data_IF_349047607060
#
_entry.id   IF_349047607060
#
_cell.length_a   1.000
_cell.length_b   1.000
_cell.length_c   1.000
_cell.angle_alpha   90.00
_cell.angle_beta   90.00
_cell.angle_gamma   90.00
#
_symmetry.space_group_name_H-M   'P 1'
#
loop_
_entity.id
_entity.type
_entity.pdbx_description
1 polymer ?
#
# COMPACT_ATOMS: atom_id res chain seq x y z
N UNK A 1 -34.17 -19.82 4.44
CA UNK A 1 -34.21 -19.47 3.34
C UNK A 1 -35.08 -19.06 2.35
N UNK A 2 -36.10 -20.55 2.09
CA UNK A 2 -36.95 -20.34 1.23
C UNK A 2 -37.77 -19.06 1.80
N UNK A 3 -38.31 -19.33 3.12
CA UNK A 3 -38.85 -17.95 3.94
C UNK A 3 -39.00 -16.85 3.67
N UNK A 4 -37.32 -16.26 3.79
CA UNK A 4 -36.93 -15.49 4.30
C UNK A 4 -37.09 -14.89 2.85
N UNK A 5 -36.37 -15.31 2.11
CA UNK A 5 -36.45 -14.88 0.27
C UNK A 5 -37.47 -14.39 -0.22
N UNK A 6 -38.90 -14.90 0.34
CA UNK A 6 -40.19 -14.62 -0.62
C UNK A 6 -40.11 -13.54 0.38
N UNK A 7 -40.20 -13.74 1.53
CA UNK A 7 -40.33 -11.83 2.31
C UNK A 7 -40.08 -10.52 2.01
N UNK A 8 -38.29 -11.18 1.92
CA UNK A 8 -37.90 -10.36 0.69
C UNK A 8 -38.44 -9.33 -0.68
N UNK A 9 -38.55 -10.29 -1.48
CA UNK A 9 -39.17 -10.10 -2.55
C UNK A 9 -40.51 -9.33 -1.70
N UNK A 10 -41.60 -9.40 -0.97
CA UNK A 10 -42.74 -8.44 -1.07
C UNK A 10 -41.99 -7.77 0.02
N UNK A 11 -40.87 -7.23 0.98
CA UNK A 11 -40.81 -5.96 1.20
C UNK A 11 -40.29 -5.15 0.34
N UNK A 12 -39.39 -5.84 -0.59
CA UNK A 12 -38.76 -4.83 -1.80
C UNK A 12 -39.81 -4.05 -2.35
N UNK A 13 -40.91 -5.08 -3.45
CA UNK A 13 -42.53 -4.58 -3.60
C UNK A 13 -42.89 -3.75 -3.16
N UNK A 14 -43.24 -3.88 -1.69
CA UNK A 14 -43.92 -2.74 -0.69
C UNK A 14 -43.09 -1.97 -0.32
N UNK A 15 -41.90 -1.34 -0.24
CA UNK A 15 -41.29 -0.99 0.48
C UNK A 15 -41.73 0.37 0.76
N UNK A 16 -42.37 1.50 0.42
CA UNK A 16 -42.83 2.42 0.80
C UNK A 16 -43.72 2.58 1.97
N UNK A 17 -44.84 1.45 1.62
CA UNK A 17 -45.97 1.21 2.79
C UNK A 17 -45.40 0.43 3.95
N UNK A 18 -44.54 -0.34 3.70
CA UNK A 18 -43.63 -1.26 4.88
C UNK A 18 -42.20 -0.42 5.61
N UNK A 19 -42.12 1.15 5.33
CA UNK A 19 -40.78 1.81 5.05
C UNK A 19 -40.70 2.42 6.54
N UNK A 20 -42.10 2.47 7.51
CA UNK A 20 -41.99 3.07 8.81
C UNK A 20 -42.12 1.55 9.54
N UNK A 21 -42.13 0.68 9.43
CA UNK A 21 -42.10 -0.90 10.08
C UNK A 21 -40.86 -0.55 10.32
N UNK A 22 -40.07 -0.43 9.32
CA UNK A 22 -38.51 -1.26 9.60
C UNK A 22 -37.59 0.44 9.44
N UNK A 23 -37.42 1.44 9.37
CA UNK A 23 -37.01 2.58 9.69
C UNK A 23 -37.37 3.65 10.07
N UNK A 24 -36.90 4.81 10.83
CA UNK A 24 -37.75 6.20 10.73
C UNK A 24 -37.31 7.21 9.86
N UNK A 25 -35.83 6.43 9.28
CA UNK A 25 -35.30 7.95 8.16
C UNK A 25 -36.36 7.73 6.57
N UNK A 26 -36.43 8.92 6.07
CA UNK A 26 -36.69 8.72 4.24
C UNK A 26 -35.43 9.02 3.84
N UNK A 27 -35.60 8.67 2.43
CA UNK A 27 -34.49 7.82 1.83
C UNK A 27 -33.85 6.50 1.86
N UNK A 28 -32.66 6.68 1.58
CA UNK A 28 -31.42 5.54 1.79
C UNK A 28 -30.62 6.16 2.64
N UNK A 29 -30.13 5.02 3.72
CA UNK A 29 -28.40 6.07 4.25
C UNK A 29 -27.60 4.81 4.66
N UNK A 30 -26.55 5.42 4.07
CA UNK A 30 -25.68 4.60 3.63
C UNK A 30 -24.94 4.04 5.44
N UNK A 31 -24.62 2.31 5.27
CA UNK A 31 -23.91 2.09 6.31
C UNK A 31 -23.11 1.53 5.55
N UNK A 32 -21.25 1.71 6.15
CA UNK A 32 -19.85 1.97 5.73
C UNK A 32 -19.31 0.94 7.09
N UNK A 33 -19.17 0.06 6.46
CA UNK A 33 -17.84 -0.77 7.47
C UNK A 33 -16.60 -0.18 7.04
N UNK A 34 -16.31 0.41 7.92
CA UNK A 34 -14.68 0.67 8.00
C UNK A 34 -13.53 -0.77 8.21
N UNK A 35 -12.47 -0.92 7.25
CA UNK A 35 -11.01 -1.76 6.91
C UNK A 35 -10.41 -0.73 6.98
N UNK A 36 -9.20 -0.85 7.73
CA UNK A 36 -8.12 -0.50 8.08
C UNK A 36 -6.97 -0.90 6.87
N UNK A 37 -7.23 -1.85 6.84
CA UNK A 37 -6.15 -3.04 5.83
C UNK A 37 -7.17 -4.00 4.94
N UNK A 38 -6.53 -3.80 3.94
CA UNK A 38 -7.15 -5.02 2.90
C UNK A 38 -7.62 -4.44 1.55
N UNK A 39 -7.96 -5.27 0.79
CA UNK A 39 -8.75 -4.73 -0.59
C UNK A 39 -9.93 -5.70 -1.00
N UNK A 40 -10.54 -5.62 -1.84
CA UNK A 40 -11.49 -6.32 -2.35
C UNK A 40 -11.73 -7.58 -2.56
N UNK A 41 -10.47 -7.96 -2.71
CA UNK A 41 -10.12 -9.76 -2.38
C UNK A 41 -10.10 -10.33 -1.10
N UNK A 42 -9.12 -9.60 -0.35
CA UNK A 42 -9.24 -10.14 1.12
C UNK A 42 -10.22 -9.72 2.51
N UNK A 43 -10.76 -8.82 2.46
CA UNK A 43 -12.32 -8.51 3.28
C UNK A 43 -13.07 -9.89 3.18
N UNK A 44 -12.87 -9.97 4.50
CA UNK A 44 -14.05 -11.30 4.57
C UNK A 44 -15.33 -11.09 4.57
N UNK A 45 -16.36 -11.44 3.64
CA UNK A 45 -17.62 -11.00 3.54
C UNK A 45 -18.99 -11.71 4.82
N UNK A 46 -17.89 -12.74 5.09
CA UNK A 46 -18.35 -13.25 6.66
C UNK A 46 -18.32 -12.41 7.72
N UNK A 47 -17.53 -11.82 7.73
CA UNK A 47 -17.00 -10.51 8.86
C UNK A 47 -18.05 -9.14 8.21
N UNK A 48 -17.62 -8.65 7.06
CA UNK A 48 -18.73 -7.56 6.80
C UNK A 48 -20.15 -8.11 7.15
N UNK A 49 -20.76 -8.87 6.52
CA UNK A 49 -22.00 -9.13 6.32
C UNK A 49 -22.39 -9.29 7.88
N UNK A 50 -21.56 -10.09 9.17
CA UNK A 50 -21.49 -9.28 10.36
C UNK A 50 -22.08 -8.42 10.83
N UNK A 51 -21.11 -7.49 10.77
CA UNK A 51 -20.58 -5.80 11.08
C UNK A 51 -22.09 -5.19 10.57
N UNK A 52 -22.16 -5.50 9.05
CA UNK A 52 -23.40 -4.66 9.00
C UNK A 52 -24.51 -4.56 8.89
N UNK A 53 -24.88 -6.13 9.71
CA UNK A 53 -26.23 -6.63 9.98
C UNK A 53 -25.79 -5.76 11.53
N UNK A 54 -25.45 -5.67 12.38
CA UNK A 54 -25.27 -5.08 13.67
C UNK A 54 -25.41 -3.74 13.14
N UNK A 55 -25.26 -3.01 12.61
CA UNK A 55 -25.44 -1.82 12.32
C UNK A 55 -26.55 -1.77 11.74
N UNK A 56 -27.27 -2.26 10.81
CA UNK A 56 -28.78 -2.52 10.51
C UNK A 56 -29.84 -1.99 11.89
N UNK A 57 -29.43 -3.15 12.75
CA UNK A 57 -30.58 -3.41 14.15
C UNK A 57 -30.17 -2.21 14.89
N UNK A 58 -29.10 -1.21 14.59
CA UNK A 58 -28.75 0.17 15.26
C UNK A 58 -29.69 0.72 14.49
N UNK A 59 -30.10 0.66 13.46
CA UNK A 59 -30.90 1.93 12.57
C UNK A 59 -32.40 1.08 12.04
N UNK A 60 -33.07 -0.08 12.65
CA UNK A 60 -34.06 -0.25 12.52
C UNK A 60 -34.70 -0.13 13.82
N UNK A 61 -36.13 -0.49 13.51
CA UNK A 61 -36.94 -0.18 14.37
C UNK A 61 -37.30 -1.10 14.96
N UNK A 62 -37.49 -2.15 14.17
CA UNK A 62 -37.90 -3.54 14.84
C UNK A 62 -36.53 -4.35 15.58
N UNK A 63 -36.35 -4.41 16.66
CA UNK A 63 -35.07 -4.96 17.52
C UNK A 63 -35.22 -6.18 17.22
N UNK A 64 -36.43 -6.96 16.94
CA UNK A 64 -36.18 -7.92 16.81
C UNK A 64 -35.94 -9.00 15.28
N UNK A 65 -36.05 -8.07 14.37
CA UNK A 65 -36.15 -8.25 13.26
C UNK A 65 -34.85 -9.12 12.76
N UNK A 66 -33.47 -8.49 13.38
CA UNK A 66 -32.39 -9.71 13.15
C UNK A 66 -32.17 -10.68 13.48
N UNK A 67 -32.54 -11.09 14.91
CA UNK A 67 -33.07 -12.19 15.31
C UNK A 67 -33.76 -13.49 14.76
N UNK A 68 -34.77 -12.39 14.39
CA UNK A 68 -35.82 -13.61 13.67
C UNK A 68 -35.37 -13.96 12.14
N UNK A 69 -34.70 -13.22 11.54
CA UNK A 69 -34.07 -13.61 9.83
C UNK A 69 -32.86 -14.58 10.31
N UNK A 70 -31.95 -14.37 11.20
CA UNK A 70 -30.89 -14.78 11.33
C UNK A 70 -31.28 -16.65 11.90
N UNK A 71 -30.47 -17.49 11.87
CA UNK A 71 -30.97 -18.82 11.42
C UNK A 71 -30.02 -19.42 13.23
N UNK A 72 -30.63 -19.94 14.03
CA UNK A 72 -30.04 -20.28 15.04
C UNK A 72 -29.99 -21.70 15.63
N UNK A 73 -30.35 -22.86 14.49
CA UNK A 73 -30.55 -24.19 14.44
C UNK A 73 -29.83 -24.58 15.07
N UNK A 74 -29.68 -26.36 15.67
CA UNK A 74 -28.71 -27.06 15.83
C UNK A 74 -27.78 -27.34 14.70
N UNK A 75 -28.32 -27.15 13.78
CA UNK A 75 -28.28 -27.71 12.27
C UNK A 75 -27.76 -26.02 11.72
N UNK A 76 -27.16 -25.07 11.93
CA UNK A 76 -27.11 -23.93 11.36
C UNK A 76 -25.34 -23.88 11.30
N UNK A 77 -24.73 -23.83 10.15
CA UNK A 77 -23.89 -23.57 9.43
C UNK A 77 -23.12 -21.69 9.57
N UNK A 78 -21.98 -21.46 9.74
CA UNK A 78 -21.80 -20.39 9.59
C UNK A 78 -22.12 -19.83 7.95
N UNK A 79 -21.75 -20.40 7.04
CA UNK A 79 -22.57 -20.26 5.81
C UNK A 79 -23.67 -20.09 5.66
N UNK A 80 -24.77 -20.68 6.32
CA UNK A 80 -26.37 -20.42 6.57
C UNK A 80 -26.40 -19.00 7.63
N UNK A 81 -25.67 -18.34 8.54
CA UNK A 81 -25.82 -17.24 8.73
C UNK A 81 -25.22 -16.12 7.62
N UNK A 82 -24.16 -16.43 6.96
CA UNK A 82 -24.26 -15.61 5.94
C UNK A 82 -24.89 -15.11 4.93
N UNK A 83 -25.67 -16.53 4.12
CA UNK A 83 -26.32 -16.06 3.30
C UNK A 83 -27.46 -15.74 3.89
N UNK A 84 -28.26 -15.81 4.82
CA UNK A 84 -29.63 -14.94 5.85
C UNK A 84 -29.42 -13.81 6.23
N UNK A 85 -28.41 -13.54 6.36
CA UNK A 85 -27.05 -11.95 6.85
C UNK A 85 -27.52 -11.17 5.08
N UNK A 86 -26.91 -11.42 3.92
CA UNK A 86 -26.95 -10.93 2.76
C UNK A 86 -28.52 -10.92 2.32
N UNK A 87 -29.31 -11.88 2.80
CA UNK A 87 -30.85 -12.33 2.41
C UNK A 87 -31.38 -10.86 3.58
N UNK A 88 -30.79 -10.42 4.17
CA UNK A 88 -31.55 -9.32 5.35
C UNK A 88 -31.08 -8.18 4.70
N UNK A 89 -30.16 -7.90 4.07
CA UNK A 89 -29.51 -7.03 3.63
C UNK A 89 -30.31 -6.39 2.25
N UNK A 90 -30.99 -8.15 1.26
CA UNK A 90 -31.63 -7.75 0.25
C UNK A 90 -32.85 -7.22 0.71
N UNK A 91 -33.11 -7.55 1.74
CA UNK A 91 -34.61 -7.49 2.27
C UNK A 91 -34.73 -5.90 2.44
N UNK A 92 -33.89 -5.33 2.87
CA UNK A 92 -33.57 -3.52 3.42
C UNK A 92 -32.70 -2.97 2.57
N UNK A 93 -33.05 -3.58 1.40
CA UNK A 93 -32.07 -2.83 0.55
C UNK A 93 -33.04 -1.55 -0.58
N UNK A 94 -34.03 -1.54 0.08
CA UNK A 94 -34.87 -0.16 -0.19
C UNK A 94 -34.31 0.85 0.56
N UNK A 95 -33.78 0.76 2.02
CA UNK A 95 -34.13 1.28 3.29
C UNK A 95 -32.48 1.67 3.41
N UNK A 96 -31.62 0.96 2.85
CA UNK A 96 -30.09 1.61 3.28
C UNK A 96 -29.14 1.23 1.76
N UNK A 97 -27.95 1.86 2.20
CA UNK A 97 -26.50 1.85 0.81
C UNK A 97 -25.65 1.16 2.25
N UNK A 98 -25.24 0.01 1.04
CA UNK A 98 -24.27 -0.51 2.06
C UNK A 98 -22.48 -0.78 1.37
N UNK A 99 -21.59 -0.30 1.96
CA UNK A 99 -20.58 -0.64 0.98
C UNK A 99 -19.35 -0.92 2.42
N UNK A 100 -18.33 -1.75 1.83
CA UNK A 100 -17.09 -1.76 2.50
C UNK A 100 -16.04 -0.15 2.55
N UNK A 101 -15.98 0.54 3.40
CA UNK A 101 -14.70 1.43 2.92
C UNK A 101 -12.98 0.87 3.66
N UNK A 102 -12.65 0.72 2.79
CA UNK A 102 -11.55 -0.14 2.63
C UNK A 102 -10.30 1.02 2.70
N UNK A 103 -9.57 1.10 3.87
CA UNK A 103 -8.49 2.47 3.93
C UNK A 103 -7.33 1.75 3.48
N UNK A 104 -6.20 2.50 3.06
CA UNK A 104 -4.78 2.20 2.72
C UNK A 104 -3.98 2.61 3.92
N UNK A 105 -3.72 2.10 5.10
CA UNK A 105 -2.50 2.79 5.21
C UNK A 105 -1.03 2.61 5.67
N UNK A 106 -0.16 2.91 6.62
CA UNK A 106 1.31 2.84 6.59
C UNK A 106 1.04 2.06 8.72
N UNK A 107 0.83 1.24 8.62
CA UNK A 107 0.44 0.29 10.09
C UNK A 107 1.66 0.93 11.15
N UNK A 108 2.75 1.21 11.21
CA UNK A 108 3.31 1.61 11.14
C UNK A 108 5.08 1.56 10.39
N UNK A 109 6.02 2.47 11.08
CA UNK A 109 7.46 3.07 10.60
C UNK A 109 8.25 2.73 11.32
N UNK A 110 9.72 2.07 10.81
CA UNK A 110 10.54 1.98 11.62
C UNK A 110 11.90 2.72 10.86
N UNK A 111 12.47 3.19 11.94
CA UNK A 111 13.85 4.09 11.98
C UNK A 111 14.94 3.49 11.61
N UNK A 112 15.71 3.61 10.45
CA UNK A 112 16.91 2.35 10.54
C UNK A 112 17.77 3.52 10.88
N UNK A 113 19.25 3.04 11.65
CA UNK A 113 20.26 4.21 12.25
C UNK A 113 19.87 4.26 13.88
N UNK A 114 20.85 5.49 14.02
CA UNK A 114 20.88 6.27 15.13
C UNK A 114 20.35 7.31 15.29
N UNK A 115 20.21 8.14 16.25
CA UNK A 115 19.11 9.27 16.20
C UNK A 115 20.35 10.45 15.60
N UNK A 116 21.66 10.16 15.86
CA UNK A 116 22.85 10.78 15.31
C UNK A 116 22.95 10.78 13.70
N UNK A 117 22.85 10.26 13.06
CA UNK A 117 22.86 9.88 11.90
C UNK A 117 21.43 10.78 11.46
N UNK A 118 20.37 11.05 11.97
CA UNK A 118 19.17 12.07 11.70
C UNK A 118 19.91 13.38 12.05
N UNK A 119 20.83 13.68 13.46
CA UNK A 119 20.93 15.10 13.21
C UNK A 119 21.70 15.14 12.52
N UNK A 120 22.67 14.79 11.68
CA UNK A 120 24.22 15.02 10.64
C UNK A 120 23.06 15.17 9.10
N UNK A 121 21.87 13.91 8.89
CA UNK A 121 20.90 14.96 8.11
C UNK A 121 20.68 16.12 7.88
N UNK A 122 19.99 16.65 9.12
CA UNK A 122 19.60 17.77 9.11
C UNK A 122 20.98 18.43 8.61
N UNK A 123 21.83 18.28 9.72
CA UNK A 123 23.34 19.35 9.70
C UNK A 123 23.50 19.71 8.14
N UNK A 124 23.74 18.56 6.78
CA UNK A 124 23.65 18.34 6.11
C UNK A 124 23.19 19.08 5.27
N UNK A 125 21.33 19.13 4.86
CA UNK A 125 20.65 19.53 4.34
C UNK A 125 20.86 21.55 4.29
N UNK A 126 21.34 22.09 5.54
CA UNK A 126 22.00 23.38 5.32
C UNK A 126 22.40 24.01 4.53
N UNK A 127 23.17 23.08 4.22
CA UNK A 127 24.24 23.31 2.59
C UNK A 127 23.31 23.84 1.64
N UNK A 128 22.39 23.36 1.33
CA UNK A 128 21.40 23.34 0.40
C UNK A 128 20.98 24.66 0.04
N UNK A 129 21.14 25.67 1.19
CA UNK A 129 20.85 27.24 0.96
C UNK A 129 21.68 27.96 0.44
N UNK A 130 22.87 27.25 0.00
CA UNK A 130 24.43 28.24 -0.47
C UNK A 130 24.01 28.30 -1.83
N UNK A 131 23.33 27.35 -2.20
CA UNK A 131 23.22 27.33 -4.05
C UNK A 131 22.27 28.33 -4.56
N UNK A 132 21.22 29.03 -3.53
CA UNK A 132 20.45 29.81 -4.44
C UNK A 132 18.99 29.62 -3.77
N UNK A 133 18.09 29.96 -4.49
CA UNK A 133 16.72 30.71 -3.72
C UNK A 133 15.49 29.54 -3.74
N UNK A 134 15.91 28.33 -4.77
CA UNK A 134 15.21 27.44 -5.35
C UNK A 134 15.74 26.60 -4.10
N UNK A 135 17.12 25.74 -3.94
CA UNK A 135 17.69 24.93 -2.90
C UNK A 135 17.08 25.54 -1.61
N UNK A 136 17.59 26.63 -1.47
CA UNK A 136 17.05 27.39 0.42
C UNK A 136 15.62 26.77 0.39
N UNK A 137 14.39 27.23 -0.23
CA UNK A 137 13.14 26.61 -0.39
C UNK A 137 12.78 25.15 -0.09
N UNK A 138 13.76 24.62 -1.28
CA UNK A 138 13.91 22.81 -0.48
C UNK A 138 14.14 22.13 0.83
N UNK A 139 15.54 23.43 1.23
CA UNK A 139 15.97 23.15 2.55
C UNK A 139 14.77 23.74 3.48
N UNK A 140 14.31 24.35 3.51
CA UNK A 140 13.09 24.79 4.30
C UNK A 140 11.78 23.92 4.37
N UNK A 141 11.79 22.94 3.16
CA UNK A 141 10.48 22.07 3.06
C UNK A 141 11.29 20.94 3.89
N UNK A 142 12.75 20.43 3.82
CA UNK A 142 13.01 19.17 4.25
C UNK A 142 13.37 19.22 5.90
N UNK A 143 14.01 20.60 6.46
CA UNK A 143 13.72 20.63 7.77
C UNK A 143 13.13 20.22 8.40
N UNK A 144 12.03 20.66 8.67
CA UNK A 144 10.65 19.96 9.36
C UNK A 144 10.43 18.69 9.41
N UNK A 145 10.98 17.72 8.38
CA UNK A 145 10.85 16.28 8.15
C UNK A 145 11.92 15.83 9.14
N UNK A 146 13.09 16.25 8.71
CA UNK A 146 14.28 15.64 9.60
C UNK A 146 13.85 15.67 10.66
N UNK A 147 13.46 17.10 11.24
CA UNK A 147 13.56 17.26 12.52
C UNK A 147 12.43 16.45 13.62
N UNK A 148 10.85 16.12 12.62
CA UNK A 148 10.08 15.13 12.85
C UNK A 148 10.68 13.85 13.65
N UNK A 149 11.73 13.20 12.43
CA UNK A 149 12.54 12.15 12.79
C UNK A 149 13.74 12.25 13.49
N UNK A 150 14.48 12.76 14.24
CA UNK A 150 14.79 13.92 15.15
C UNK A 150 14.43 13.25 16.45
N UNK A 151 13.06 13.82 16.47
CA UNK A 151 12.07 14.46 17.89
C UNK A 151 11.75 12.76 18.13
N UNK A 152 11.27 11.89 17.01
CA UNK A 152 11.15 10.49 17.28
C UNK A 152 11.53 10.13 17.88
N UNK A 153 13.24 9.95 18.19
CA UNK A 153 14.30 9.15 19.36
C UNK A 153 14.25 10.17 20.33
N UNK A 154 13.60 11.56 20.77
CA UNK A 154 13.86 12.38 21.93
C UNK A 154 12.55 12.20 22.80
N UNK A 155 11.47 11.89 22.06
CA UNK A 155 10.32 12.12 22.77
C UNK A 155 9.30 10.86 22.73
N UNK A 156 9.81 9.90 21.90
CA UNK A 156 9.15 8.56 22.12
C UNK A 156 7.78 8.61 21.43
N UNK A 157 7.74 7.47 20.52
CA UNK A 157 6.53 7.11 19.96
C UNK A 157 5.13 7.20 20.79
N UNK A 158 4.69 7.42 21.77
CA UNK A 158 3.76 7.54 22.36
C UNK A 158 2.94 9.39 22.61
N UNK A 159 3.96 10.03 22.35
CA UNK A 159 3.79 11.49 22.10
C UNK A 159 3.10 11.81 21.13
N UNK A 160 1.98 12.71 21.24
CA UNK A 160 0.66 12.90 20.14
C UNK A 160 1.33 13.81 18.86
N UNK A 161 2.33 14.75 19.46
CA UNK A 161 2.97 15.36 18.13
C UNK A 161 3.89 14.31 17.42
N UNK A 162 4.71 13.50 17.64
CA UNK A 162 5.25 12.57 16.64
C UNK A 162 4.23 11.28 16.29
N UNK A 163 3.20 11.26 17.40
CA UNK A 163 2.20 10.10 15.99
C UNK A 163 1.81 11.05 15.18
N UNK A 164 0.89 12.38 15.33
CA UNK A 164 1.01 12.87 14.19
C UNK A 164 1.62 13.51 13.37
N UNK A 165 3.04 13.88 13.05
CA UNK A 165 4.16 13.42 12.26
C UNK A 165 3.81 12.53 11.26
N UNK A 166 4.18 11.00 11.77
CA UNK A 166 3.75 9.85 11.36
C UNK A 166 2.20 9.80 10.62
N UNK A 167 1.23 9.75 11.21
CA UNK A 167 0.04 10.08 10.35
C UNK A 167 0.22 10.95 9.67
N UNK A 168 0.44 11.48 9.51
CA UNK A 168 0.93 12.80 7.64
C UNK A 168 2.03 12.57 6.96
N UNK A 169 2.39 11.58 7.00
CA UNK A 169 3.51 11.00 5.96
C UNK A 169 2.96 11.11 4.39
N UNK A 170 1.66 10.53 3.95
CA UNK A 170 1.57 10.22 2.60
C UNK A 170 -0.18 10.62 2.74
N UNK A 171 -0.90 11.79 1.99
CA UNK A 171 -2.07 11.20 1.76
C UNK A 171 -2.12 11.51 0.06
N UNK A 172 -3.47 10.42 -0.39
CA UNK A 172 -3.64 9.87 -1.79
C UNK A 172 -5.06 10.43 -1.94
N UNK A 173 -5.37 11.14 -3.05
CA UNK A 173 -6.61 11.67 -3.45
C UNK A 173 -6.68 11.20 -5.05
N UNK A 174 -7.10 9.98 -4.85
CA UNK A 174 -7.33 9.71 -6.77
C UNK A 174 -9.05 9.41 -7.02
N UNK A 175 -9.05 9.89 -8.98
CA UNK A 175 -9.94 9.80 -9.43
C UNK A 175 -9.82 9.78 -10.85
N UNK A 176 -10.83 9.81 -11.37
CA UNK A 176 -10.96 10.11 -13.23
C UNK A 176 -10.22 11.45 -13.25
N UNK A 177 -8.69 11.52 -13.59
CA UNK A 177 -7.89 12.58 -14.09
C UNK A 177 -7.37 13.16 -12.65
N UNK A 178 -7.15 12.59 -11.47
CA UNK A 178 -6.69 12.64 -10.64
C UNK A 178 -5.72 12.03 -9.75
N UNK A 179 -4.70 12.15 -9.63
CA UNK A 179 -3.79 11.18 -9.09
C UNK A 179 -2.73 12.18 -8.11
N UNK A 180 -3.21 12.50 -6.79
CA UNK A 180 -1.97 13.61 -6.10
C UNK A 180 -1.77 13.01 -5.09
N UNK A 181 -0.97 13.23 -4.86
CA UNK A 181 0.05 12.69 -3.70
C UNK A 181 0.18 13.99 -2.23
N UNK A 182 -0.10 14.43 -1.48
CA UNK A 182 0.37 15.39 -0.64
C UNK A 182 1.08 14.44 0.72
N UNK A 183 0.87 15.25 2.13
CA UNK A 183 1.83 14.91 2.90
C UNK A 183 3.09 15.36 3.00
N UNK A 184 4.08 15.40 4.28
CA UNK A 184 5.32 15.74 3.92
C UNK A 184 6.16 14.84 3.16
N UNK A 185 5.81 13.37 3.07
CA UNK A 185 6.62 12.77 1.41
C UNK A 185 7.06 13.42 0.51
N UNK A 186 5.83 14.21 0.03
CA UNK A 186 6.34 15.26 -1.00
C UNK A 186 6.85 16.45 -0.58
N UNK A 187 7.64 16.90 0.10
CA UNK A 187 8.59 17.34 0.61
C UNK A 187 10.23 17.21 -0.27
N UNK A 188 10.10 15.53 -0.35
CA UNK A 188 11.66 15.15 -0.97
C UNK A 188 11.15 15.59 -2.57
N UNK A 189 10.07 15.71 -3.20
CA UNK A 189 9.92 15.81 -4.71
C UNK A 189 9.88 17.59 -4.98
N UNK A 190 11.16 18.48 -5.07
CA UNK A 190 11.14 19.57 -5.39
C UNK A 190 11.31 19.73 -6.70
N UNK A 191 12.02 18.84 -7.47
CA UNK A 191 12.14 18.99 -8.73
C UNK A 191 11.71 18.06 -9.30
N UNK A 192 11.42 18.01 -11.12
CA UNK A 192 11.79 16.74 -12.16
C UNK A 192 12.88 16.43 -12.10
N UNK A 193 12.61 14.87 -13.35
CA UNK A 193 13.77 14.51 -13.67
C UNK A 193 15.09 15.66 -14.46
N UNK A 194 14.46 16.87 -15.03
CA UNK A 194 15.23 17.84 -15.75
C UNK A 194 15.36 19.12 -14.90
N UNK A 195 15.36 19.16 -13.76
CA UNK A 195 15.84 20.12 -12.50
C UNK A 195 14.71 21.21 -12.80
N UNK A 196 13.32 21.10 -13.11
CA UNK A 196 12.51 22.30 -13.15
C UNK A 196 11.37 22.17 -11.97
N UNK A 197 11.38 22.89 -11.15
CA UNK A 197 10.41 22.78 -9.89
C UNK A 197 9.24 22.82 -10.67
N UNK A 198 8.70 21.16 -9.64
CA UNK A 198 7.51 20.45 -9.65
C UNK A 198 6.37 21.48 -9.11
N UNK A 199 5.55 21.45 -9.74
CA UNK A 199 4.11 22.35 -9.86
C UNK A 199 3.56 22.16 -8.23
N UNK A 200 3.43 22.75 -7.49
CA UNK A 200 2.03 22.14 -6.53
C UNK A 200 0.69 22.67 -6.76
N UNK A 201 -0.11 21.81 -5.89
CA UNK A 201 -1.51 22.11 -5.81
C UNK A 201 -1.94 22.39 -4.76
N UNK A 202 -3.41 22.34 -4.89
CA UNK A 202 -4.03 23.32 -3.35
C UNK A 202 -3.35 23.94 -2.26
N UNK A 203 -3.90 23.89 -1.60
CA UNK A 203 -3.39 24.66 0.32
C UNK A 203 -2.73 23.56 1.00
N UNK A 204 -2.30 22.19 0.43
CA UNK A 204 -1.74 21.10 1.08
C UNK A 204 -0.59 20.86 0.54
N UNK A 205 0.00 21.54 -0.46
CA UNK A 205 1.38 21.64 -1.66
C UNK A 205 1.07 20.05 -2.60
N UNK A 206 0.48 19.51 -2.66
CA UNK A 206 -0.13 18.48 -3.28
C UNK A 206 0.76 18.53 -4.65
N UNK A 207 0.98 17.06 -5.09
CA UNK A 207 2.10 16.87 -6.48
C UNK A 207 1.40 15.83 -7.30
N UNK A 208 1.88 16.18 -8.47
CA UNK A 208 0.67 14.63 -9.10
C UNK A 208 1.97 13.93 -9.07
N UNK A 209 1.42 12.44 -9.31
CA UNK A 209 1.36 11.37 -9.52
C UNK A 209 2.91 11.06 -10.56
N UNK A 210 2.79 11.85 -11.54
CA UNK A 210 3.40 11.87 -13.14
C UNK A 210 4.80 12.81 -12.82
N UNK A 211 4.98 13.50 -11.84
CA UNK A 211 5.97 14.72 -11.75
C UNK A 211 6.38 14.04 -10.82
N UNK A 212 5.83 12.67 -10.34
CA UNK A 212 7.42 12.18 -8.69
C UNK A 212 8.37 11.55 -9.42
N UNK A 213 9.35 11.99 -9.05
CA UNK A 213 10.78 11.71 -9.84
C UNK A 213 11.50 10.72 -9.28
N UNK A 214 12.14 10.06 -9.83
CA UNK A 214 12.58 8.85 -9.86
C UNK A 214 14.29 9.02 -8.83
N UNK A 215 14.05 8.23 -7.39
CA UNK A 215 15.27 8.05 -6.90
C UNK A 215 16.39 7.93 -7.09
N UNK A 216 16.63 7.62 -8.35
CA UNK A 216 17.97 7.43 -9.39
C UNK A 216 18.54 8.00 -10.01
N UNK A 217 20.20 8.14 -10.22
CA UNK A 217 20.87 8.60 -10.79
C UNK A 217 21.59 7.98 -12.28
N UNK A 218 22.23 8.42 -12.92
CA UNK A 218 22.65 7.72 -13.96
C UNK A 218 23.81 8.50 -14.76
N UNK A 219 24.79 8.09 -14.42
CA UNK A 219 26.31 8.33 -14.73
C UNK A 219 27.05 7.73 -16.10
N UNK A 220 27.36 8.40 -17.65
CA UNK A 220 27.63 8.01 -18.68
C UNK A 220 29.13 7.80 -17.94
N UNK A 221 29.65 6.24 -18.90
CA UNK A 221 30.97 5.95 -18.07
C UNK A 221 31.35 5.64 -19.79
N UNK A 222 32.78 6.07 -19.66
CA UNK A 222 33.82 5.13 -20.51
C UNK A 222 34.95 4.16 -20.22
N UNK A 223 34.73 3.10 -20.33
CA UNK A 223 35.66 1.65 -19.69
C UNK A 223 36.31 1.19 -20.59
N UNK A 224 37.71 1.15 -20.17
CA UNK A 224 38.91 0.85 -21.28
C UNK A 224 39.33 -0.47 -20.72
N UNK A 225 38.95 -1.88 -21.26
CA UNK A 225 39.33 -2.95 -20.93
C UNK A 225 40.98 -3.14 -22.35
N UNK A 226 41.77 -3.17 -21.41
CA UNK A 226 43.01 -3.37 -22.16
C UNK A 226 42.91 -3.18 -23.59
N UNK A 227 42.35 -1.94 -23.98
CA UNK A 227 42.61 -1.19 -25.23
C UNK A 227 40.94 -1.22 -25.74
N UNK A 228 40.26 -2.11 -25.45
CA UNK A 228 38.86 -1.83 -26.09
C UNK A 228 37.73 -0.78 -25.09
N UNK A 229 37.41 0.04 -25.90
CA UNK A 229 36.61 1.02 -25.37
C UNK A 229 35.46 0.77 -25.55
N UNK A 230 34.50 0.53 -24.31
CA UNK A 230 33.26 0.35 -23.96
C UNK A 230 32.45 1.51 -23.26
N UNK A 231 31.36 1.93 -24.28
CA UNK A 231 30.26 3.09 -23.67
C UNK A 231 29.58 2.39 -22.85
N UNK A 232 29.29 2.87 -21.56
CA UNK A 232 29.10 1.94 -20.60
C UNK A 232 27.60 3.08 -19.62
N UNK A 233 27.19 2.58 -19.07
CA UNK A 233 26.43 3.82 -18.46
C UNK A 233 26.12 2.99 -16.69
N UNK A 234 26.67 3.79 -15.79
CA UNK A 234 26.40 3.72 -13.88
C UNK A 234 24.95 3.96 -13.87
N UNK A 235 24.26 3.08 -12.99
CA UNK A 235 22.96 3.44 -12.08
C UNK A 235 22.96 2.89 -11.04
N UNK A 236 22.78 4.24 -10.42
CA UNK A 236 23.05 3.93 -8.64
C UNK A 236 21.31 4.86 -7.74
N UNK A 237 20.80 4.28 -7.21
CA UNK A 237 19.89 4.74 -6.23
C UNK A 237 18.70 3.79 -5.41
N UNK A 238 17.34 3.95 -5.54
CA UNK A 238 16.61 3.70 -4.90
C UNK A 238 16.32 2.46 -6.05
N UNK A 239 16.62 1.32 -6.01
CA UNK A 239 16.90 -0.07 -7.47
C UNK A 239 15.43 -0.68 -7.33
N UNK A 240 15.31 -1.44 -5.90
CA UNK A 240 14.34 -2.37 -5.67
C UNK A 240 13.49 -2.03 -4.20
N UNK A 241 12.42 -2.47 -4.20
CA UNK A 241 12.16 -2.90 -2.48
C UNK A 241 12.01 -4.31 -1.84
N UNK A 242 12.09 -4.31 -1.15
CA UNK A 242 12.18 -5.99 -0.55
C UNK A 242 10.60 -6.07 0.35
N UNK A 243 10.14 -6.51 0.36
CA UNK A 243 9.12 -7.34 1.54
C UNK A 243 9.74 -8.32 2.20
N UNK A 244 9.23 -8.08 3.08
CA UNK A 244 9.56 -9.17 4.73
C UNK A 244 8.60 -9.23 5.22
N UNK A 245 8.89 -10.21 6.21
CA UNK A 245 7.66 -11.17 6.88
C UNK A 245 8.19 -10.27 8.51
N UNK A 246 7.51 -9.83 9.26
CA UNK A 246 7.97 -9.68 10.46
C UNK A 246 7.89 -10.72 11.88
N UNK A 247 6.82 -11.62 10.92
CA UNK A 247 6.43 -13.11 12.14
C UNK A 247 5.49 -12.74 12.79
N UNK A 248 4.76 -11.06 12.99
CA UNK A 248 3.55 -11.31 13.39
C UNK A 248 2.57 -11.93 12.63
N UNK A 249 1.37 -12.31 12.99
CA UNK A 249 0.28 -12.82 12.63
C UNK A 249 -0.68 -11.91 11.73
N UNK A 250 -0.76 -11.92 10.33
CA UNK A 250 -1.32 -11.28 9.16
C UNK A 250 -2.65 -12.07 9.37
N UNK A 251 -4.00 -11.12 9.39
CA UNK A 251 -5.02 -11.81 8.70
C UNK A 251 -5.14 -12.03 7.58
N UNK A 252 -4.39 -13.09 6.56
CA UNK A 252 -4.17 -12.84 4.85
C UNK A 252 -5.33 -13.23 4.82
N UNK A 253 -6.09 -12.53 3.67
CA UNK A 253 -7.18 -12.96 2.76
C UNK A 253 -7.66 -14.50 2.81
N UNK A 254 -8.48 -14.89 2.82
CA UNK A 254 -8.88 -16.46 2.42
C UNK A 254 -8.00 -16.74 0.87
N UNK A 255 -7.59 -17.74 0.52
CA UNK A 255 -6.68 -18.20 -0.66
C UNK A 255 -7.86 -18.67 -0.87
N UNK A 256 -8.76 -17.86 -2.15
CA UNK A 256 -9.79 -18.35 -3.66
C UNK A 256 -9.53 -19.04 -4.57
N UNK A 257 -8.05 -19.15 -4.63
CA UNK A 257 -7.56 -19.96 -5.74
C UNK A 257 -7.56 -21.57 -5.55
N UNK A 258 -7.83 -21.93 -4.28
CA UNK A 258 -8.09 -23.57 -4.12
C UNK A 258 -9.52 -23.86 -3.48
N UNK A 259 -10.60 -23.71 -4.39
CA UNK A 259 -11.52 -23.94 -3.81
C UNK A 259 -12.04 -24.90 -2.83
N UNK A 260 -12.52 -24.66 -1.65
CA UNK A 260 -13.59 -25.14 -0.12
C UNK A 260 -12.42 -25.43 0.34
N UNK A 261 -12.11 -23.98 1.40
CA UNK A 261 -11.28 -24.13 2.62
C UNK A 261 -11.65 -23.08 3.68
N UNK A 262 -12.67 -23.46 4.65
CA UNK A 262 -13.36 -22.22 5.80
C UNK A 262 -11.76 -21.77 6.89
N UNK A 263 -10.73 -22.76 6.71
CA UNK A 263 -9.88 -22.68 7.82
C UNK A 263 -9.05 -21.30 7.28
N UNK A 264 -9.47 -20.34 8.21
CA UNK A 264 -8.34 -18.68 9.02
C UNK A 264 -6.77 -19.81 8.80
N UNK A 265 -6.20 -19.97 7.99
CA UNK A 265 -4.88 -19.92 8.32
C UNK A 265 -4.39 -18.82 8.74
N UNK A 266 -3.76 -18.74 10.19
CA UNK A 266 -2.82 -17.38 10.41
C UNK A 266 -1.73 -18.12 9.40
N UNK A 267 -1.89 -16.97 8.31
CA UNK A 267 -0.54 -17.03 7.67
C UNK A 267 0.50 -16.13 8.38
N UNK A 268 1.55 -16.21 8.29
CA UNK A 268 2.65 -14.92 8.68
C UNK A 268 2.78 -14.40 6.92
N UNK A 269 2.22 -13.23 6.49
CA UNK A 269 2.12 -12.74 5.18
C UNK A 269 3.59 -11.76 5.08
N UNK A 270 3.33 -11.00 3.75
CA UNK A 270 4.49 -10.29 3.87
C UNK A 270 3.75 -8.87 4.38
N UNK A 271 4.67 -8.06 5.43
CA UNK A 271 3.73 -6.70 6.17
C UNK A 271 4.86 -5.74 6.62
N UNK A 272 6.41 -5.86 6.03
CA UNK A 272 7.19 -5.02 5.96
C UNK A 272 7.80 -4.70 4.47
N UNK A 273 8.07 -3.16 4.50
CA UNK A 273 8.42 -2.94 3.04
C UNK A 273 9.83 -2.07 3.36
N UNK A 274 10.98 -2.19 2.75
CA UNK A 274 11.87 -1.34 2.93
C UNK A 274 12.54 -0.95 1.45
N UNK A 275 12.88 -0.12 1.05
CA UNK A 275 13.52 0.71 0.00
C UNK A 275 14.92 -0.06 0.20
N UNK A 276 15.55 -0.49 -0.80
CA UNK A 276 16.89 -0.90 -1.36
C UNK A 276 17.64 0.26 -2.70
N UNK A 277 19.09 0.36 -1.67
CA UNK A 277 19.94 1.49 -2.17
C UNK A 277 20.79 0.02 -3.23
N UNK A 278 21.13 0.47 -3.81
CA UNK A 278 21.71 -0.40 -4.95
C UNK A 278 22.39 0.31 -6.22
N UNK A 279 23.43 -0.55 -6.94
CA UNK A 279 24.43 0.78 -7.90
C UNK A 279 24.66 -0.57 -9.01
N UNK A 280 24.42 -0.50 -10.63
CA UNK A 280 25.09 -1.24 -11.25
C UNK A 280 25.16 -0.84 -12.66
N UNK A 281 26.18 -1.38 -13.50
CA UNK A 281 26.98 -0.66 -14.51
C UNK A 281 26.38 -1.68 -15.75
N UNK A 282 26.30 -1.13 -16.65
CA UNK A 282 25.55 -1.63 -18.13
C UNK A 282 25.84 -0.84 -19.63
N UNK A 283 26.30 -2.21 -20.35
CA UNK A 283 26.55 -1.23 -21.61
C UNK A 283 25.63 -1.09 -22.39
N UNK A 284 25.53 0.35 -23.02
CA UNK A 284 24.90 1.04 -24.11
C UNK A 284 24.10 0.40 -25.06
N UNK A 285 23.38 -0.63 -25.12
CA UNK A 285 22.72 -1.17 -26.21
C UNK A 285 22.71 -0.44 -27.67
N UNK A 286 22.43 0.67 -27.72
CA UNK A 286 22.18 1.68 -28.64
C UNK A 286 24.20 1.50 -29.81
N UNK A 287 25.21 1.02 -29.11
CA UNK A 287 26.59 1.27 -29.26
C UNK A 287 26.66 -0.50 -30.30
N UNK A 288 25.57 -1.15 -29.38
CA UNK A 288 25.58 -3.21 -30.46
C UNK A 288 24.73 -2.86 -31.40
N UNK A 289 25.01 -2.64 -32.44
CA UNK A 289 23.94 -2.57 -33.73
C UNK A 289 22.61 -3.21 -33.90
N UNK A 290 21.35 -3.20 -34.24
CA UNK A 290 20.60 -3.99 -34.51
C UNK A 290 20.43 -5.71 -34.90
N UNK A 291 20.51 -6.33 -33.29
CA UNK A 291 19.67 -7.90 -33.44
C UNK A 291 20.47 -8.27 -32.18
N UNK A 292 19.83 -7.96 -30.85
CA UNK A 292 19.96 -8.79 -30.00
C UNK A 292 18.50 -9.37 -29.33
N UNK A 293 18.39 -9.96 -29.65
CA UNK A 293 17.36 -11.39 -28.88
C UNK A 293 17.47 -10.85 -27.06
N UNK A 294 16.76 -10.05 -26.95
CA UNK A 294 16.86 -10.37 -25.12
C UNK A 294 16.86 -11.65 -24.28
N UNK A 295 15.97 -12.80 -25.03
CA UNK A 295 15.03 -13.28 -24.63
C UNK A 295 15.85 -14.56 -25.16
N UNK A 296 16.98 -14.61 -26.07
CA UNK A 296 18.04 -15.71 -26.46
C UNK A 296 19.27 -15.11 -24.79
N UNK A 297 19.50 -14.03 -25.11
CA UNK A 297 20.50 -13.38 -24.12
C UNK A 297 20.07 -13.93 -22.62
N UNK A 298 18.50 -13.82 -21.79
CA UNK A 298 18.30 -14.02 -20.85
C UNK A 298 17.97 -15.41 -20.56
N UNK A 299 18.06 -16.57 -21.63
CA UNK A 299 18.36 -17.75 -21.30
C UNK A 299 19.68 -18.29 -21.33
N UNK A 300 20.76 -17.58 -22.39
CA UNK A 300 22.23 -18.23 -21.87
C UNK A 300 22.26 -17.83 -20.30
N UNK A 301 21.69 -16.75 -19.72
CA UNK A 301 22.52 -16.60 -18.69
C UNK A 301 21.76 -17.03 -17.58
N UNK A 302 21.02 -18.07 -17.90
CA UNK A 302 20.44 -19.01 -16.89
C UNK A 302 20.71 -20.70 -17.18
N UNK A 303 21.49 -20.48 -18.45
CA UNK A 303 22.18 -21.55 -18.44
C UNK A 303 24.05 -22.07 -18.37
N UNK A 304 24.75 -20.65 -18.02
CA UNK A 304 25.97 -19.97 -17.30
C UNK A 304 25.87 -21.14 -16.31
N UNK A 305 26.82 -21.97 -16.04
CA UNK A 305 27.12 -23.02 -14.44
C UNK A 305 27.95 -21.65 -13.48
N UNK A 306 28.63 -20.82 -14.05
CA UNK A 306 29.14 -19.59 -13.07
C UNK A 306 28.04 -18.71 -12.69
N UNK A 307 26.91 -18.39 -13.04
CA UNK A 307 26.25 -17.41 -12.48
C UNK A 307 25.28 -18.55 -12.08
N UNK A 308 24.98 -19.48 -11.97
CA UNK A 308 24.45 -20.69 -11.38
C UNK A 308 24.53 -20.51 -9.70
N UNK A 309 25.62 -20.43 -9.20
CA UNK A 309 26.16 -20.67 -7.87
C UNK A 309 25.87 -19.37 -7.59
N UNK A 310 25.41 -18.27 -7.89
CA UNK A 310 24.94 -17.12 -7.39
C UNK A 310 23.31 -17.00 -7.13
N UNK A 311 22.90 -17.60 -8.05
CA UNK A 311 20.90 -18.05 -8.09
C UNK A 311 20.89 -18.87 -7.18
N UNK A 312 21.48 -20.40 -6.81
CA UNK A 312 21.47 -21.57 -6.10
C UNK A 312 21.39 -21.44 -5.14
N UNK A 313 22.56 -20.02 -4.09
CA UNK A 313 22.62 -20.08 -2.51
C UNK A 313 21.12 -19.78 -1.95
N UNK A 314 20.27 -19.06 -2.71
CA UNK A 314 18.85 -19.06 -2.54
C UNK A 314 17.49 -19.78 -1.86
N UNK A 315 17.89 -20.90 -1.39
CA UNK A 315 16.84 -22.06 -1.09
C UNK A 315 17.59 -22.74 -0.72
N UNK A 316 18.29 -21.77 1.13
CA UNK A 316 18.16 -22.59 2.35
C UNK A 316 18.14 -21.07 3.15
N UNK A 317 17.59 -20.92 3.79
CA UNK A 317 17.44 -19.52 4.82
C UNK A 317 17.73 -18.07 4.07
N UNK A 318 17.01 -17.22 4.33
CA UNK A 318 16.66 -16.22 3.29
C UNK A 318 17.87 -15.03 3.94
N UNK A 319 19.15 -15.11 3.61
CA UNK A 319 20.10 -13.88 3.27
C UNK A 319 20.31 -13.42 2.34
N UNK A 320 20.14 -12.32 1.12
CA UNK A 320 21.36 -11.99 0.44
C UNK A 320 21.90 -10.92 1.08
N UNK A 321 23.64 -11.67 1.22
CA UNK A 321 24.86 -10.16 1.43
C UNK A 321 25.06 -10.08 0.20
N UNK A 322 24.71 -8.52 -0.30
CA UNK A 322 25.40 -8.32 -1.27
C UNK A 322 27.04 -8.09 -1.18
N UNK A 323 27.89 -9.20 -1.84
CA UNK A 323 29.37 -9.52 -1.14
C UNK A 323 29.69 -8.44 -2.39
N UNK A 324 30.43 -7.40 -2.00
CA UNK A 324 31.51 -6.79 -3.10
C UNK A 324 32.43 -7.77 -3.45
N UNK A 325 32.71 -7.40 -4.73
CA UNK A 325 34.55 -7.30 -5.48
C UNK A 325 34.20 -7.31 -6.98
N UNK A 326 35.42 -5.95 -7.66
CA UNK A 326 35.80 -6.33 -8.69
C UNK A 326 36.88 -7.80 -8.61
N UNK A 327 36.82 -8.98 -8.91
CA UNK A 327 37.65 -10.05 -9.03
C UNK A 327 38.59 -9.55 -10.52
N UNK A 328 39.98 -9.36 -10.33
CA UNK A 328 41.19 -9.32 -11.43
C UNK A 328 41.12 -10.35 -12.60
#
# INVERSE_FOLDING_TARGET
MAIISQFSFYVNAHSQELRGKFVSHTGKVELTVVYETGDRFTVSMADFTSKITGLMEQNIVDEGLRQWILPSFTTTTEDDVVAASIVMMGTLQAYFEYGPQICCGIPSVTLLGEKEDYEEMLRRVERLCEYGEEPAEFCKGLVPVLTGMVRTFEEGEERKEVKRFWETICDYQGGSGMDHYSGWVTAFCFWDDKGKRIKRFWENNAVDGKDIPGGFSKVPLKIDDNGEEIDAKMLVGSVAIVCSSSGKMSVAAPDYSLGYGTERKEMVGLDSMQPQIGWFVYENEAALGPIYDWRAAYRQLLEDRRLRSFLRNSSDEGRAEAVNTLST
#
